data_IF_871460988970
#
_entry.id   IF_871460988970
#
_cell.length_a   1.000
_cell.length_b   1.000
_cell.length_c   1.000
_cell.angle_alpha   90.00
_cell.angle_beta   90.00
_cell.angle_gamma   90.00
#
_symmetry.space_group_name_H-M   'P 1'
#
loop_
_entity.id
_entity.type
_entity.pdbx_description
1 polymer ?
#
# COMPACT_ATOMS: atom_id res chain seq x y z
N UNK A 1 -1.02 14.32 -1.81
CA UNK A 1 0.26 14.51 -2.24
C UNK A 1 1.01 15.82 -2.20
N UNK A 2 2.34 15.53 -1.98
CA UNK A 2 3.03 16.83 -1.75
C UNK A 2 3.21 17.89 -2.70
N UNK A 3 2.78 19.01 -2.29
CA UNK A 3 2.45 20.01 -2.91
C UNK A 3 3.72 20.31 -3.83
N UNK A 4 4.43 21.21 -4.96
CA UNK A 4 5.68 20.94 -5.84
C UNK A 4 6.58 22.14 -4.69
N UNK A 5 7.84 22.28 -4.98
CA UNK A 5 8.68 22.69 -4.61
C UNK A 5 8.52 24.33 -5.21
N UNK A 6 9.07 25.70 -5.09
CA UNK A 6 9.30 26.84 -5.78
C UNK A 6 9.98 26.35 -6.75
N UNK A 7 10.71 25.58 -7.38
CA UNK A 7 11.81 25.45 -8.19
C UNK A 7 10.86 24.57 -9.46
N UNK A 8 10.29 23.43 -8.34
CA UNK A 8 9.19 22.59 -9.55
C UNK A 8 7.91 23.62 -10.28
N UNK A 9 7.32 24.36 -9.31
CA UNK A 9 6.84 25.71 -9.98
C UNK A 9 7.16 26.16 -10.99
N UNK A 10 8.37 27.26 -10.82
CA UNK A 10 8.97 27.62 -12.19
C UNK A 10 9.13 27.10 -13.60
N UNK A 11 9.58 25.43 -13.31
CA UNK A 11 9.44 24.66 -14.26
C UNK A 11 8.64 24.22 -14.95
N UNK A 12 6.86 24.16 -13.93
CA UNK A 12 6.01 23.72 -14.68
C UNK A 12 5.66 25.16 -15.66
N UNK A 13 5.59 26.13 -14.99
CA UNK A 13 5.05 28.02 -15.32
C UNK A 13 6.43 27.93 -16.83
N UNK A 14 7.36 27.85 -17.01
CA UNK A 14 8.00 27.85 -17.84
C UNK A 14 7.56 27.04 -18.61
N UNK A 15 6.77 25.87 -18.81
CA UNK A 15 6.29 24.86 -20.18
C UNK A 15 4.65 25.47 -20.17
N UNK A 16 4.11 26.32 -19.20
CA UNK A 16 2.59 26.76 -19.13
C UNK A 16 2.20 25.82 -18.75
N UNK A 17 2.25 24.91 -17.96
CA UNK A 17 1.98 24.08 -16.67
C UNK A 17 1.74 24.53 -15.69
N UNK A 18 0.24 24.05 -15.05
CA UNK A 18 -0.07 24.43 -13.60
C UNK A 18 0.09 22.96 -12.52
N UNK A 19 0.24 23.06 -11.52
CA UNK A 19 0.13 22.21 -10.44
C UNK A 19 -1.18 22.12 -10.66
N UNK A 20 -1.73 20.35 -10.28
CA UNK A 20 -2.62 20.49 -9.71
C UNK A 20 -2.65 18.92 -9.20
N UNK A 21 -3.37 18.19 -8.14
CA UNK A 21 -3.19 17.07 -7.24
C UNK A 21 -3.93 16.30 -8.27
N UNK A 22 -2.75 14.87 -8.45
CA UNK A 22 -3.46 13.75 -9.20
C UNK A 22 -4.48 12.91 -8.85
N UNK A 23 -5.13 12.13 -9.33
CA UNK A 23 -6.25 11.46 -8.92
C UNK A 23 -5.79 10.22 -8.25
N UNK A 24 -4.36 9.91 -8.64
CA UNK A 24 -3.70 8.97 -8.26
C UNK A 24 -2.88 8.61 -7.40
N UNK A 25 -2.50 8.11 -6.13
CA UNK A 25 -1.63 7.82 -4.92
C UNK A 25 -0.34 7.89 -5.64
N UNK A 26 -0.56 6.94 -6.75
CA UNK A 26 0.89 6.14 -7.43
C UNK A 26 1.12 6.83 -8.62
N UNK A 27 1.10 8.68 -8.84
CA UNK A 27 0.86 9.00 -10.43
C UNK A 27 1.76 9.03 -10.85
N UNK A 28 1.80 8.65 -12.52
CA UNK A 28 2.76 8.98 -13.91
C UNK A 28 2.79 9.58 -14.63
N UNK A 29 3.44 10.52 -14.80
CA UNK A 29 3.59 11.53 -15.78
C UNK A 29 4.42 11.00 -17.14
N UNK A 30 4.89 9.60 -17.00
CA UNK A 30 4.53 9.45 -18.45
C UNK A 30 4.21 8.49 -18.90
N UNK A 31 2.82 7.49 -18.27
CA UNK A 31 1.61 6.85 -18.43
C UNK A 31 0.91 7.75 -19.65
N UNK A 32 0.25 6.81 -20.17
CA UNK A 32 -1.25 7.40 -20.64
C UNK A 32 -2.27 7.53 -20.45
N UNK A 33 -2.11 6.68 -19.26
CA UNK A 33 -3.43 6.80 -18.21
C UNK A 33 -3.31 7.14 -16.60
N UNK A 34 -2.04 8.42 -16.64
CA UNK A 34 -1.68 8.72 -15.46
C UNK A 34 -1.35 8.14 -14.15
N UNK A 35 -1.23 7.05 -14.42
CA UNK A 35 -0.70 6.02 -12.77
C UNK A 35 0.09 5.60 -13.39
N UNK A 36 1.25 4.76 -12.44
CA UNK A 36 1.57 3.92 -12.69
C UNK A 36 1.55 2.53 -12.88
N UNK A 37 2.04 2.25 -14.35
CA UNK A 37 2.00 1.10 -14.92
C UNK A 37 2.62 -0.32 -14.48
N UNK A 38 4.14 0.32 -14.42
CA UNK A 38 5.43 -0.38 -14.20
C UNK A 38 5.74 -0.55 -12.98
N UNK A 39 5.55 -0.78 -11.29
CA UNK A 39 6.27 -1.08 -10.27
C UNK A 39 7.80 -1.83 -10.18
N UNK A 40 7.29 -2.94 -10.82
CA UNK A 40 8.64 -3.57 -10.67
C UNK A 40 10.40 -2.93 -11.06
N UNK A 41 10.16 -1.67 -12.03
CA UNK A 41 11.61 -0.73 -11.89
C UNK A 41 11.82 -0.05 -11.17
N UNK A 42 11.00 0.25 -10.31
CA UNK A 42 11.18 1.21 -8.85
C UNK A 42 11.85 0.66 -7.94
N UNK A 43 10.76 -0.53 -7.95
CA UNK A 43 11.32 -2.15 -6.70
C UNK A 43 12.65 -2.55 -7.26
N UNK A 44 13.18 -2.53 -8.11
CA UNK A 44 14.35 -3.01 -8.18
C UNK A 44 15.49 -1.98 -7.91
N UNK A 45 15.49 -1.02 -8.30
CA UNK A 45 16.16 0.38 -7.95
C UNK A 45 16.14 0.08 -6.62
N UNK A 46 15.43 -0.04 -5.63
CA UNK A 46 15.25 0.58 -3.91
C UNK A 46 16.06 -0.83 -3.99
N UNK A 47 15.93 -2.17 -4.17
CA UNK A 47 16.61 -3.10 -3.36
C UNK A 47 18.12 -3.11 -4.23
N UNK A 48 18.69 -2.51 -5.23
CA UNK A 48 20.14 -2.53 -5.39
C UNK A 48 21.12 -2.14 -4.38
N UNK A 49 21.12 -0.88 -3.54
CA UNK A 49 21.76 -0.70 -2.65
C UNK A 49 21.67 -1.56 -1.24
N UNK A 50 20.84 -2.78 -1.20
CA UNK A 50 20.23 -2.92 0.39
C UNK A 50 20.94 -4.65 0.72
N UNK A 51 21.84 -5.17 -0.71
CA UNK A 51 22.43 -6.26 -0.46
C UNK A 51 21.06 -7.60 -0.38
N UNK A 52 20.07 -7.26 0.27
CA UNK A 52 19.26 -8.60 0.11
C UNK A 52 19.07 -9.33 -0.98
N UNK A 53 18.84 -10.69 -1.07
CA UNK A 53 18.48 -11.66 -1.77
C UNK A 53 17.13 -11.01 -3.13
N UNK A 54 16.75 -11.64 -4.24
CA UNK A 54 15.78 -11.50 -5.19
C UNK A 54 14.88 -11.05 -4.06
N UNK A 55 14.16 -10.24 -4.24
CA UNK A 55 12.99 -10.06 -3.53
C UNK A 55 11.72 -9.07 -4.43
N UNK A 56 10.75 -10.13 -4.48
CA UNK A 56 9.82 -9.63 -5.60
C UNK A 56 8.50 -9.15 -4.77
N UNK A 57 7.55 -8.04 -5.72
CA UNK A 57 6.79 -7.27 -5.31
C UNK A 57 6.18 -9.06 -5.19
N UNK A 58 5.64 -9.83 -5.86
CA UNK A 58 4.97 -10.93 -5.37
C UNK A 58 5.39 -12.05 -4.08
N UNK A 59 6.83 -11.42 -4.02
CA UNK A 59 7.20 -12.69 -2.76
C UNK A 59 6.79 -11.40 -1.82
N UNK A 60 6.27 -10.36 -1.73
CA UNK A 60 6.01 -9.53 -0.52
C UNK A 60 4.51 -9.37 0.01
N UNK A 61 3.91 -9.87 -1.16
CA UNK A 61 2.50 -10.32 -1.15
C UNK A 61 2.74 -11.67 -0.81
N UNK A 62 3.39 -12.63 -0.94
CA UNK A 62 2.91 -13.66 -0.12
C UNK A 62 3.39 -13.67 1.42
N UNK A 63 4.49 -13.17 1.77
CA UNK A 63 5.43 -12.75 3.35
C UNK A 63 4.13 -12.38 3.94
N UNK A 64 3.03 -10.98 3.21
CA UNK A 64 2.16 -10.67 4.08
C UNK A 64 1.55 -11.38 4.57
N UNK A 65 0.52 -12.81 4.21
CA UNK A 65 0.06 -13.73 4.24
C UNK A 65 0.84 -14.85 5.60
N UNK A 66 1.86 -15.14 5.28
CA UNK A 66 2.79 -15.73 6.53
C UNK A 66 3.12 -15.11 7.75
N UNK A 67 3.22 -13.43 7.40
CA UNK A 67 3.78 -12.27 8.59
C UNK A 67 2.56 -12.07 9.52
N UNK A 68 1.07 -12.63 9.01
CA UNK A 68 -0.14 -12.20 9.64
C UNK A 68 -0.34 -13.05 10.73
N UNK A 69 -0.12 -14.05 10.53
CA UNK A 69 -0.06 -14.88 11.14
C UNK A 69 0.83 -14.70 13.20
N UNK A 70 1.94 -13.90 12.93
CA UNK A 70 2.35 -13.57 13.93
C UNK A 70 1.24 -12.95 15.24
N UNK A 71 0.43 -12.47 14.23
CA UNK A 71 -0.66 -11.54 15.10
C UNK A 71 -1.89 -11.68 15.05
N UNK A 72 -2.43 -13.18 14.75
CA UNK A 72 -3.27 -14.17 14.98
C UNK A 72 -4.58 -13.55 14.17
N UNK A 73 -4.33 -13.24 13.10
CA UNK A 73 -4.98 -12.88 11.71
C UNK A 73 -5.98 -14.19 11.71
N UNK A 74 -7.23 -14.04 11.27
CA UNK A 74 -7.95 -14.90 10.78
C UNK A 74 -7.51 -15.46 9.28
N UNK A 75 -7.85 -16.68 9.24
CA UNK A 75 -7.30 -16.85 7.65
C UNK A 75 -8.31 -16.44 6.47
N UNK A 76 -9.82 -16.11 6.66
CA UNK A 76 -10.93 -15.64 5.87
C UNK A 76 -10.86 -13.78 5.99
N UNK A 77 -9.97 -13.17 7.09
CA UNK A 77 -9.83 -11.74 6.92
C UNK A 77 -8.38 -11.87 6.08
N UNK A 78 -7.51 -12.16 6.41
CA UNK A 78 -6.10 -12.49 5.65
C UNK A 78 -6.63 -12.37 3.88
N UNK A 79 -7.14 -13.93 3.99
CA UNK A 79 -7.89 -13.45 2.41
C UNK A 79 -9.03 -12.58 1.68
N UNK A 80 -9.52 -11.70 2.50
CA UNK A 80 -10.10 -10.76 2.16
C UNK A 80 -9.26 -9.22 1.80
N UNK A 81 -8.27 -8.91 2.80
CA UNK A 81 -7.39 -8.09 2.51
C UNK A 81 -6.19 -8.65 1.36
N UNK A 82 -5.76 -9.60 0.63
CA UNK A 82 -5.16 -9.65 0.12
C UNK A 82 -6.05 -9.87 -1.62
N UNK A 83 -7.37 -9.67 -1.22
CA UNK A 83 -8.56 -9.66 -2.42
C UNK A 83 -8.74 -11.36 -3.09
N UNK A 84 -8.08 -12.25 -2.53
CA UNK A 84 -8.24 -13.93 -2.87
C UNK A 84 -9.71 -13.87 -3.13
N UNK A 85 -10.02 -14.99 -4.32
CA UNK A 85 -11.81 -15.37 -4.23
C UNK A 85 -11.67 -16.48 -3.42
N UNK A 86 -13.24 -16.46 -2.87
CA UNK A 86 -13.63 -16.98 -1.91
C UNK A 86 -13.24 -18.57 -2.25
N UNK A 87 -12.78 -19.41 -1.81
CA UNK A 87 -12.62 -20.60 -2.32
C UNK A 87 -13.30 -21.76 -1.15
N UNK A 88 -13.50 -21.54 -0.25
CA UNK A 88 -14.47 -22.50 0.47
C UNK A 88 -15.48 -22.01 0.61
N UNK A 89 -16.72 -23.33 0.66
CA UNK A 89 -18.21 -23.57 0.60
C UNK A 89 -18.85 -22.20 1.84
N UNK A 90 -18.33 -22.32 2.73
CA UNK A 90 -18.82 -21.49 3.83
C UNK A 90 -18.35 -20.18 3.84
N UNK A 91 -16.98 -19.73 2.93
CA UNK A 91 -16.66 -17.95 2.48
C UNK A 91 -17.72 -17.65 1.36
N UNK A 92 -18.02 -18.61 0.59
CA UNK A 92 -18.73 -18.22 -0.58
C UNK A 92 -20.29 -17.75 -0.22
N UNK A 93 -20.68 -18.31 0.83
CA UNK A 93 -22.29 -18.00 0.48
C UNK A 93 -22.69 -17.23 2.06
N UNK A 94 -21.88 -16.44 2.80
CA UNK A 94 -22.20 -15.49 3.79
C UNK A 94 -21.62 -14.30 4.70
N UNK A 95 -20.43 -14.31 4.40
CA UNK A 95 -19.52 -13.47 5.65
C UNK A 95 -18.71 -12.74 4.20
N UNK A 96 -19.49 -11.29 4.13
CA UNK A 96 -19.23 -9.95 3.62
C UNK A 96 -18.69 -9.45 5.24
N UNK A 97 -17.29 -9.48 5.04
CA UNK A 97 -17.11 -8.63 6.47
C UNK A 97 -17.09 -7.27 6.41
N UNK A 98 -17.32 -6.43 7.41
CA UNK A 98 -17.39 -4.96 7.27
C UNK A 98 -16.16 -4.42 7.16
N UNK A 99 -15.95 -3.21 6.32
CA UNK A 99 -14.43 -2.55 5.98
C UNK A 99 -13.91 -2.26 7.19
N UNK A 100 -14.29 -1.81 8.15
CA UNK A 100 -13.61 -1.61 9.62
C UNK A 100 -13.54 -2.47 10.50
N UNK A 101 -14.15 -3.78 10.30
CA UNK A 101 -13.47 -4.80 10.67
C UNK A 101 -11.96 -5.57 10.13
N UNK A 102 -12.14 -5.11 9.05
CA UNK A 102 -10.78 -5.52 7.74
C UNK A 102 -9.95 -4.86 8.20
N UNK A 103 -10.15 -3.36 8.18
CA UNK A 103 -9.06 -2.08 8.80
C UNK A 103 -8.84 -1.81 10.23
N UNK A 104 -9.24 -2.97 10.92
CA UNK A 104 -8.86 -2.97 12.90
C UNK A 104 -7.61 -4.24 12.56
N UNK A 105 -7.58 -5.10 11.83
CA UNK A 105 -7.08 -6.01 11.85
C UNK A 105 -5.32 -5.80 10.75
N UNK A 106 -6.24 -4.94 9.68
CA UNK A 106 -4.98 -4.35 9.08
C UNK A 106 -4.06 -3.25 9.79
N UNK A 107 -4.61 -2.34 10.47
CA UNK A 107 -3.82 -1.51 11.32
C UNK A 107 -2.93 -2.47 12.43
N UNK A 108 -3.29 -3.88 12.94
CA UNK A 108 -2.98 -4.49 13.99
C UNK A 108 -1.33 -4.62 12.87
N UNK A 109 -1.78 -5.29 11.77
CA UNK A 109 -0.56 -6.29 10.84
C UNK A 109 0.62 -4.78 10.80
N UNK A 110 0.09 -3.58 10.50
CA UNK A 110 0.63 -2.39 10.11
C UNK A 110 1.62 -2.56 11.56
N UNK A 111 1.29 -1.92 12.59
CA UNK A 111 1.40 -1.93 13.73
C UNK A 111 2.84 -2.43 14.52
N UNK A 112 2.31 -4.12 14.20
CA UNK A 112 3.29 -5.39 14.61
C UNK A 112 4.76 -5.24 13.45
N UNK A 113 4.35 -5.19 12.22
CA UNK A 113 5.43 -4.72 10.92
C UNK A 113 6.50 -3.48 11.31
N UNK A 114 6.03 -2.73 11.55
CA UNK A 114 6.63 -1.52 12.38
C UNK A 114 7.41 -1.13 13.44
N UNK A 115 6.80 -1.81 14.31
CA UNK A 115 7.35 -2.20 15.69
C UNK A 115 9.21 -3.65 15.56
N UNK A 116 8.27 -4.87 14.14
CA UNK A 116 9.42 -5.52 14.01
C UNK A 116 10.48 -4.73 13.05
N UNK A 117 10.04 -3.75 12.54
CA UNK A 117 11.18 -3.02 11.77
C UNK A 117 12.11 -2.18 12.64
N UNK A 118 11.47 -1.88 13.91
CA UNK A 118 11.92 -0.47 14.89
C UNK A 118 11.59 0.78 14.16
N UNK A 119 10.54 0.88 13.70
CA UNK A 119 10.19 2.41 13.28
C UNK A 119 9.19 2.89 14.22
N UNK A 120 9.62 4.47 14.78
CA UNK A 120 8.66 4.71 15.18
C UNK A 120 7.50 4.90 14.28
N UNK A 121 6.07 5.20 15.05
CA UNK A 121 5.06 5.22 14.03
C UNK A 121 4.50 6.43 15.42
N UNK A 122 4.02 7.60 14.59
CA UNK A 122 3.09 8.39 15.09
C UNK A 122 1.65 7.99 15.05
N UNK A 123 0.96 8.03 16.85
CA UNK A 123 -0.56 7.50 16.48
C UNK A 123 -1.22 8.31 15.38
N UNK A 124 -2.11 7.47 14.51
CA UNK A 124 -2.98 8.16 13.57
C UNK A 124 -4.13 8.47 14.40
N UNK A 125 -4.06 10.22 14.04
CA UNK A 125 -4.87 11.15 15.31
C UNK A 125 -6.56 10.88 14.06
N UNK A 126 -7.29 9.79 15.16
CA UNK A 126 -8.72 9.50 14.35
C UNK A 126 -9.57 10.62 14.39
N UNK A 127 -9.47 12.23 13.89
CA UNK A 127 -10.67 12.60 13.81
C UNK A 127 -11.80 12.05 13.24
N UNK A 128 -12.86 11.45 13.55
CA UNK A 128 -13.94 11.19 12.80
C UNK A 128 -14.28 12.23 12.49
N UNK A 129 -14.54 12.53 11.11
CA UNK A 129 -15.25 13.50 10.39
C UNK A 129 -15.88 12.91 9.21
N UNK A 130 -17.01 12.48 9.42
CA UNK A 130 -17.87 12.08 8.56
C UNK A 130 -17.93 10.72 7.45
#
# INVERSE_FOLDING_TARGET
>A
MTPPNKRQVARLAQKGEQWGPSEWVFASKTSSDGKIAEPRHAHNRALTPTGLPHLSLHGLRRSFGTLSEWVEVPVGVVAQIQGHKPSAIAEKHYRRRPLDLLRMWHDKIETWMLEQAQIESEPRNRSNTD
#
